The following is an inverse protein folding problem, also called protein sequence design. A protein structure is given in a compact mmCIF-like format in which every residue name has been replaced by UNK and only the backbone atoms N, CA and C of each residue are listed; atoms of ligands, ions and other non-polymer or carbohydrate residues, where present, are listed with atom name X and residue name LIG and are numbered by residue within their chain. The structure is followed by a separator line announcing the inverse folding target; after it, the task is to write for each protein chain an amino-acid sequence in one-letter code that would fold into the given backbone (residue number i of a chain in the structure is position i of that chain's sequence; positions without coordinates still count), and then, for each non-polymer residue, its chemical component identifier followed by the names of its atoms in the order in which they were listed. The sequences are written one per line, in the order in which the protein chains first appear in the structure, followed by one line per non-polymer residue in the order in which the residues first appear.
data_IF_684141320609
#
_entry.id   IF_684141320609
#
_cell.length_a   1.000
_cell.length_b   1.000
_cell.length_c   1.000
_cell.angle_alpha   90.00
_cell.angle_beta   90.00
_cell.angle_gamma   90.00
#
_symmetry.space_group_name_H-M   'P 1'
#
loop_
_entity.id
_entity.type
_entity.pdbx_description
1 polymer ?
#
# COMPACT_ATOMS: atom_id res chain seq x y z
N UNK A 1 4.49 39.17 -17.95
CA UNK A 1 3.84 38.87 -18.50
C UNK A 1 3.76 37.09 -19.11
N UNK A 2 2.62 36.54 -18.31
CA UNK A 2 2.66 35.12 -18.56
C UNK A 2 1.77 34.87 -19.73
N UNK A 3 2.12 34.47 -20.61
CA UNK A 3 1.59 33.86 -21.92
C UNK A 3 0.47 33.09 -21.51
N UNK A 4 -0.80 33.21 -22.33
CA UNK A 4 -2.11 32.37 -21.69
C UNK A 4 -1.79 31.20 -22.25
N UNK A 5 -1.85 29.72 -21.61
CA UNK A 5 -1.65 28.85 -22.80
C UNK A 5 -3.02 28.75 -23.23
N UNK A 6 -2.82 28.54 -24.67
CA UNK A 6 -3.92 28.15 -25.65
C UNK A 6 -4.18 26.58 -25.22
N UNK A 7 -5.23 26.96 -24.46
CA UNK A 7 -6.21 25.32 -24.27
C UNK A 7 -6.17 24.63 -25.05
N UNK A 8 -6.27 23.31 -25.45
CA UNK A 8 -6.20 22.68 -26.55
C UNK A 8 -8.22 22.36 -26.62
N UNK A 9 -8.57 22.73 -27.95
CA UNK A 9 -10.04 22.41 -27.90
C UNK A 9 -10.44 21.36 -28.11
N UNK A 10 -10.65 20.78 -26.76
CA UNK A 10 -10.82 19.18 -26.64
C UNK A 10 -12.54 18.86 -27.19
N UNK A 11 -12.84 18.19 -28.30
CA UNK A 11 -13.61 17.65 -28.56
C UNK A 11 -13.87 15.98 -28.10
N UNK A 12 -14.83 15.94 -26.80
CA UNK A 12 -15.09 14.64 -26.33
C UNK A 12 -15.70 13.58 -26.97
N UNK A 13 -16.36 13.74 -27.88
CA UNK A 13 -17.30 13.29 -29.18
C UNK A 13 -16.05 12.18 -29.86
N UNK A 14 -14.98 12.68 -30.11
CA UNK A 14 -13.93 12.21 -31.33
C UNK A 14 -13.52 10.83 -30.43
N UNK A 15 -13.48 10.94 -29.05
CA UNK A 15 -12.62 9.65 -28.33
C UNK A 15 -13.36 8.80 -27.78
N UNK A 16 -14.91 9.43 -27.61
CA UNK A 16 -15.69 9.20 -26.72
C UNK A 16 -16.61 7.36 -26.98
N UNK A 17 -16.52 6.93 -28.47
CA UNK A 17 -16.96 5.79 -28.95
C UNK A 17 -15.88 4.66 -28.82
N UNK A 18 -14.96 4.88 -29.13
CA UNK A 18 -13.41 4.22 -28.98
C UNK A 18 -13.22 3.63 -27.47
N UNK A 19 -13.16 5.43 -26.40
CA UNK A 19 -13.11 4.70 -24.98
C UNK A 19 -14.21 3.46 -24.49
N UNK A 20 -15.79 3.86 -25.27
CA UNK A 20 -16.57 2.74 -24.68
C UNK A 20 -16.46 1.73 -25.35
N UNK A 21 -15.96 1.27 -26.44
CA UNK A 21 -15.23 0.03 -26.93
C UNK A 21 -14.22 -0.35 -26.32
N UNK A 22 -13.42 0.09 -25.85
CA UNK A 22 -12.10 -0.74 -25.17
C UNK A 22 -13.02 -0.78 -23.86
N UNK A 23 -13.46 0.00 -22.90
CA UNK A 23 -14.33 -0.22 -22.12
C UNK A 23 -14.92 -1.60 -21.85
N UNK A 24 -15.92 -1.81 -22.97
CA UNK A 24 -16.63 -2.66 -22.90
C UNK A 24 -15.59 -4.14 -23.14
N UNK A 25 -14.84 -3.93 -23.86
CA UNK A 25 -14.13 -5.26 -24.08
C UNK A 25 -12.98 -6.02 -22.71
N UNK A 26 -12.41 -4.68 -22.07
CA UNK A 26 -12.11 -4.97 -20.65
C UNK A 26 -12.59 -5.80 -19.83
N UNK A 27 -14.09 -5.08 -19.72
CA UNK A 27 -15.24 -5.62 -18.40
C UNK A 27 -15.14 -7.18 -19.34
N UNK A 28 -15.76 -7.42 -20.29
CA UNK A 28 -16.02 -8.63 -20.83
C UNK A 28 -14.91 -9.48 -20.86
N UNK A 29 -13.31 -9.53 -20.84
CA UNK A 29 -12.07 -10.21 -20.87
C UNK A 29 -12.45 -10.68 -19.22
N UNK A 30 -12.72 -9.49 -18.09
CA UNK A 30 -12.90 -9.56 -17.06
C UNK A 30 -13.74 -10.21 -16.32
N UNK A 31 -14.93 -10.78 -16.82
CA UNK A 31 -16.07 -11.62 -16.46
C UNK A 31 -15.77 -13.11 -16.36
N UNK A 32 -15.11 -13.65 -17.99
CA UNK A 32 -15.13 -14.65 -18.06
C UNK A 32 -13.99 -15.82 -17.33
N UNK A 33 -13.23 -14.92 -16.97
CA UNK A 33 -12.23 -15.36 -16.14
C UNK A 33 -12.63 -16.10 -14.45
N UNK A 34 -13.86 -15.81 -14.09
CA UNK A 34 -14.62 -16.49 -12.96
C UNK A 34 -15.21 -17.65 -12.97
N UNK A 35 -13.72 -18.61 -13.40
CA UNK A 35 -13.80 -19.54 -12.79
C UNK A 35 -13.41 -20.16 -11.44
N UNK A 36 -13.75 -21.78 -11.13
CA UNK A 36 -13.89 -21.79 -9.38
C UNK A 36 -13.11 -21.49 -8.42
N UNK A 37 -11.30 -21.68 -9.33
CA UNK A 37 -10.45 -21.27 -8.47
C UNK A 37 -10.84 -19.52 -8.13
N UNK A 38 -11.88 -18.73 -8.99
CA UNK A 38 -12.30 -17.06 -8.10
C UNK A 38 -13.25 -17.47 -6.74
N UNK A 39 -13.78 -18.60 -7.00
CA UNK A 39 -15.25 -19.17 -5.62
C UNK A 39 -14.31 -19.56 -4.92
N UNK A 40 -13.19 -20.81 -4.55
CA UNK A 40 -11.77 -20.68 -3.36
C UNK A 40 -11.92 -19.06 -3.13
N UNK A 41 -11.13 -18.51 -3.83
CA UNK A 41 -10.77 -17.04 -3.31
C UNK A 41 -11.28 -16.38 -2.80
N UNK A 42 -12.86 -16.17 -3.36
CA UNK A 42 -13.88 -15.73 -2.50
C UNK A 42 -14.28 -16.31 -0.93
N UNK A 43 -14.17 -17.18 -1.07
CA UNK A 43 -13.75 -17.96 0.69
C UNK A 43 -12.88 -17.22 1.62
N UNK A 44 -11.57 -16.88 0.54
CA UNK A 44 -10.74 -16.01 1.86
C UNK A 44 -10.99 -14.82 1.52
N UNK A 45 -12.29 -14.15 1.28
CA UNK A 45 -12.57 -12.91 1.35
C UNK A 45 -13.40 -12.81 2.17
N UNK A 46 -13.47 -13.18 3.36
CA UNK A 46 -14.16 -12.84 4.98
C UNK A 46 -13.71 -11.64 5.04
N UNK A 47 -12.51 -11.23 5.01
CA UNK A 47 -11.70 -9.70 5.21
C UNK A 47 -12.25 -8.34 4.53
N UNK A 48 -12.57 -9.16 2.93
CA UNK A 48 -13.25 -8.11 2.19
C UNK A 48 -14.72 -7.98 2.39
N UNK A 49 -15.30 -8.92 3.07
CA UNK A 49 -16.46 -8.69 3.56
C UNK A 49 -16.75 -7.67 4.97
N UNK A 50 -15.80 -7.61 5.59
CA UNK A 50 -15.65 -6.94 6.69
C UNK A 50 -15.36 -5.72 6.07
N UNK A 51 -14.34 -5.47 5.98
CA UNK A 51 -14.09 -4.48 4.99
C UNK A 51 -15.37 -3.69 4.15
N UNK A 52 -15.71 -4.22 3.28
CA UNK A 52 -17.15 -4.02 2.66
C UNK A 52 -18.39 -3.37 3.61
N UNK A 53 -18.35 -4.16 4.57
CA UNK A 53 -19.63 -4.17 5.56
C UNK A 53 -18.83 -2.69 6.17
N UNK A 54 -17.72 -2.47 6.99
CA UNK A 54 -16.73 -1.37 7.57
C UNK A 54 -17.17 -0.26 6.73
N UNK A 55 -16.78 -0.32 5.10
CA UNK A 55 -17.04 1.03 4.29
C UNK A 55 -18.42 1.31 3.71
N UNK A 56 -19.52 0.54 4.17
CA UNK A 56 -20.85 0.91 4.24
C UNK A 56 -21.37 1.45 5.47
N UNK A 57 -20.40 1.44 6.65
CA UNK A 57 -21.01 1.94 8.18
C UNK A 57 -19.91 3.70 8.35
N UNK A 58 -20.12 4.45 8.44
CA UNK A 58 -19.27 5.49 8.16
C UNK A 58 -19.24 5.56 9.53
N UNK A 59 -19.19 5.17 10.79
CA UNK A 59 -19.08 5.66 12.27
C UNK A 59 -17.93 4.16 12.30
N UNK A 60 -18.61 2.95 11.83
CA UNK A 60 -17.91 1.58 11.87
C UNK A 60 -16.03 2.10 11.76
N UNK A 61 -16.17 2.14 10.02
CA UNK A 61 -15.16 2.58 9.28
C UNK A 61 -14.66 3.33 9.94
N UNK A 62 -14.77 4.91 10.63
CA UNK A 62 -13.84 5.64 11.11
C UNK A 62 -13.02 4.92 12.43
N UNK A 63 -13.59 4.79 13.11
CA UNK A 63 -13.54 4.09 14.32
C UNK A 63 -11.95 2.65 13.98
N UNK A 64 -12.71 1.94 12.86
CA UNK A 64 -11.72 0.82 12.66
C UNK A 64 -10.55 1.02 11.91
N UNK A 65 -10.79 2.32 11.35
CA UNK A 65 -9.03 2.69 10.51
C UNK A 65 -8.27 3.71 12.20
N UNK A 66 -8.88 4.62 12.91
CA UNK A 66 -8.25 4.93 14.13
C UNK A 66 -7.72 3.60 15.14
N UNK A 67 -8.22 2.60 15.11
CA UNK A 67 -7.90 1.71 15.84
C UNK A 67 -6.74 1.08 15.22
N UNK A 68 -6.89 1.10 14.00
CA UNK A 68 -5.95 0.65 12.64
C UNK A 68 -4.49 1.51 12.59
N UNK A 69 -4.41 2.29 12.97
CA UNK A 69 -3.65 3.86 13.01
C UNK A 69 -2.87 3.36 13.75
N UNK A 70 -3.57 3.65 15.41
CA UNK A 70 -3.05 3.40 16.43
C UNK A 70 -2.25 2.46 16.91
N UNK A 71 -2.39 0.99 16.37
CA UNK A 71 -2.49 -0.40 16.44
C UNK A 71 -0.90 -0.50 16.51
N UNK A 72 -0.23 0.19 15.68
CA UNK A 72 1.54 -0.63 15.90
C UNK A 72 2.40 0.65 16.80
N UNK A 73 1.72 1.06 18.01
CA UNK A 73 2.19 2.16 18.38
C UNK A 73 1.67 1.11 20.78
N UNK A 74 0.73 -0.13 19.98
CA UNK A 74 0.30 -0.58 21.38
C UNK A 74 1.32 -1.62 21.98
N UNK A 75 2.11 -2.13 22.65
CA UNK A 75 2.93 -2.75 23.06
C UNK A 75 2.38 -3.94 23.83
N UNK A 76 1.38 -4.18 24.20
CA UNK A 76 1.18 -5.20 25.04
C UNK A 76 -0.45 -5.75 24.71
N UNK A 77 -1.13 -6.76 24.78
CA UNK A 77 -2.39 -7.12 24.77
C UNK A 77 -3.39 -6.67 25.46
N UNK A 78 -2.98 -6.44 26.94
CA UNK A 78 -4.13 -5.76 27.15
C UNK A 78 -4.00 -4.32 27.07
N UNK A 79 -2.95 -3.80 26.18
CA UNK A 79 -3.78 -2.10 25.63
C UNK A 79 -4.42 -2.19 24.29
N UNK A 80 -3.87 -3.48 23.50
CA UNK A 80 -4.74 -3.81 22.56
C UNK A 80 -6.23 -3.95 22.65
N UNK A 81 -6.67 -4.82 23.26
CA UNK A 81 -7.80 -4.72 23.84
C UNK A 81 -8.53 -3.53 24.49
N UNK A 82 -7.85 -3.09 25.38
CA UNK A 82 -8.42 -1.76 25.98
C UNK A 82 -9.18 -0.49 24.52
N UNK A 83 -8.15 -0.54 23.70
CA UNK A 83 -8.19 0.50 22.35
C UNK A 83 -9.48 -0.09 21.57
N UNK A 84 -9.37 -1.56 21.18
CA UNK A 84 -10.24 -2.10 20.51
C UNK A 84 -11.70 -2.27 20.78
N UNK A 85 -11.71 -2.27 22.16
CA UNK A 85 -12.70 -1.73 23.26
C UNK A 85 -13.22 -0.16 23.13
N UNK A 86 -12.23 0.50 23.19
CA UNK A 86 -12.45 2.12 23.55
C UNK A 86 -13.58 2.83 21.68
N UNK A 87 -12.16 2.50 20.62
CA UNK A 87 -12.47 2.53 19.34
C UNK A 87 -14.18 2.26 18.72
N UNK A 88 -14.13 0.78 19.33
CA UNK A 88 -15.57 0.18 18.69
C UNK A 88 -16.46 0.10 19.28
N UNK A 89 -17.12 0.15 21.12
CA UNK A 89 -17.75 0.14 21.38
C UNK A 89 -18.79 1.81 21.74
N UNK A 90 -18.56 2.77 20.77
CA UNK A 90 -19.00 4.12 20.48
C UNK A 90 -20.44 4.15 20.03
N UNK A 91 -21.01 4.82 20.62
CA UNK A 91 -22.22 4.50 20.36
C UNK A 91 -23.11 4.64 18.98
N UNK A 92 -21.76 5.55 18.00
CA UNK A 92 -22.36 5.26 16.62
C UNK A 92 -21.33 4.52 15.79
N UNK A 93 -21.21 3.23 16.39
CA UNK A 93 -20.78 2.30 16.11
C UNK A 93 -21.47 1.19 16.06
N UNK A 94 -22.13 0.81 14.83
CA UNK A 94 -22.93 -0.60 14.54
C UNK A 94 -22.10 -1.86 13.92
N UNK A 95 -21.69 -2.47 15.13
CA UNK A 95 -20.95 -3.45 15.10
C UNK A 95 -21.39 -4.71 14.37
N UNK A 96 -20.88 -5.54 13.22
CA UNK A 96 -21.13 -6.76 12.70
C UNK A 96 -21.04 -7.68 13.85
N UNK A 97 -21.64 -8.86 13.77
CA UNK A 97 -21.44 -10.29 14.94
C UNK A 97 -20.21 -10.57 15.09
N UNK A 98 -19.53 -10.62 14.51
CA UNK A 98 -17.78 -11.47 14.61
C UNK A 98 -17.23 -10.05 15.55
N UNK A 99 -17.61 -8.73 15.32
CA UNK A 99 -16.81 -7.54 15.52
C UNK A 99 -17.50 -7.68 17.52
N UNK A 100 -18.84 -7.96 17.65
CA UNK A 100 -19.66 -8.08 18.31
C UNK A 100 -19.00 -9.21 19.89
N UNK A 101 -18.75 -9.95 19.27
CA UNK A 101 -18.20 -11.06 20.12
C UNK A 101 -16.84 -10.98 20.42
N UNK A 102 -16.09 -10.36 20.10
CA UNK A 102 -14.79 -9.99 20.33
C UNK A 102 -14.36 -8.58 21.39
N UNK A 103 -15.24 -8.14 21.48
CA UNK A 103 -15.67 -6.81 22.62
C UNK A 103 -16.31 -7.21 23.73
N UNK A 104 -16.61 -8.52 23.66
CA UNK A 104 -17.57 -9.20 24.71
C UNK A 104 -16.84 -9.39 26.46
N UNK A 105 -15.81 -8.47 26.57
CA UNK A 105 -15.03 -8.33 27.81
C UNK A 105 -15.44 -7.30 28.47
N UNK A 106 -14.93 -6.72 29.95
CA UNK A 106 -15.77 -5.90 30.73
C UNK A 106 -14.14 -5.47 30.78
N UNK A 107 -13.29 -6.40 31.49
CA UNK A 107 -11.49 -5.81 31.61
C UNK A 107 -11.02 -6.21 30.08
N UNK A 108 -9.74 -5.49 30.16
CA UNK A 108 -9.23 -6.04 29.23
C UNK A 108 -8.34 -6.67 29.61
N UNK A 109 -7.81 -7.15 30.55
CA UNK A 109 -6.71 -7.74 31.33
C UNK A 109 -6.99 -9.34 31.18
N UNK A 110 -8.05 -9.45 31.22
CA UNK A 110 -9.09 -10.50 31.40
C UNK A 110 -8.90 -11.50 29.98
N UNK A 111 -8.79 -13.21 30.56
CA UNK A 111 -8.74 -13.94 29.15
C UNK A 111 -9.04 -13.62 27.78
N UNK A 112 -10.94 -13.48 28.39
CA UNK A 112 -11.37 -13.25 26.74
C UNK A 112 -10.54 -11.66 26.13
N UNK A 113 -10.58 -10.89 27.04
CA UNK A 113 -9.60 -9.25 26.26
C UNK A 113 -8.63 -9.73 25.63
N UNK A 114 -7.52 -10.73 26.65
CA UNK A 114 -6.49 -11.03 25.98
C UNK A 114 -6.73 -11.39 24.76
N UNK A 115 -7.30 -12.58 24.81
CA UNK A 115 -7.50 -13.68 23.34
C UNK A 115 -8.36 -12.93 22.45
N UNK A 116 -9.36 -11.16 22.22
CA UNK A 116 -9.39 -10.63 21.52
C UNK A 116 -8.09 -9.94 20.67
N UNK A 117 -7.07 -9.67 21.82
CA UNK A 117 -5.86 -9.10 21.15
C UNK A 117 -5.45 -9.56 20.25
N UNK A 118 -5.34 -11.14 20.40
CA UNK A 118 -4.44 -12.20 20.01
C UNK A 118 -5.21 -12.72 18.31
N UNK A 119 -6.44 -12.25 18.54
CA UNK A 119 -7.00 -12.78 17.08
C UNK A 119 -6.69 -10.91 15.87
N UNK A 120 -7.39 -9.97 17.00
CA UNK A 120 -7.57 -8.44 15.71
C UNK A 120 -6.27 -8.74 15.62
N UNK A 121 -5.04 -8.24 16.15
CA UNK A 121 -3.30 -7.86 15.66
C UNK A 121 -2.93 -8.65 14.30
N UNK A 122 -2.95 -9.90 14.45
CA UNK A 122 -2.86 -10.26 12.81
C UNK A 122 -3.93 -10.41 12.20
N UNK A 123 -4.60 -9.88 12.36
CA UNK A 123 -5.96 -10.28 11.19
C UNK A 123 -5.50 -8.71 10.91
N UNK A 124 -5.28 -7.37 11.69
CA UNK A 124 -4.64 -6.14 10.78
C UNK A 124 -3.55 -6.19 10.16
N UNK A 125 -2.42 -7.44 10.64
CA UNK A 125 -1.25 -7.58 9.82
C UNK A 125 -1.45 -8.03 8.77
N UNK A 126 -1.92 -9.40 8.83
CA UNK A 126 -2.69 -10.24 7.11
C UNK A 126 -3.39 -9.45 6.55
N UNK A 127 -3.76 -8.06 6.76
CA UNK A 127 -4.42 -7.05 5.80
C UNK A 127 -3.70 -6.44 5.42
N UNK A 128 -3.01 -6.04 6.17
CA UNK A 128 -1.16 -4.80 5.68
C UNK A 128 -0.76 -5.68 4.46
N UNK A 129 -0.16 -6.80 4.93
CA UNK A 129 0.65 -7.55 3.48
C UNK A 129 -0.30 -8.13 2.57
N UNK A 130 -1.31 -7.70 2.57
CA UNK A 130 -2.11 -7.16 0.83
C UNK A 130 -1.49 -6.35 -0.02
N UNK A 131 -0.86 -5.22 0.98
CA UNK A 131 -0.67 -4.11 0.25
C UNK A 131 1.16 -3.76 0.47
N UNK A 132 1.60 -4.86 1.09
CA UNK A 132 3.08 -5.10 1.26
C UNK A 132 3.84 -5.75 1.14
N UNK A 133 4.51 -5.59 0.06
CA UNK A 133 5.37 -7.02 -0.47
C UNK A 133 6.27 -8.21 0.57
N UNK A 134 6.47 -7.18 1.42
CA UNK A 134 7.53 -7.66 2.66
C UNK A 134 7.96 -6.78 3.64
N UNK A 135 8.43 -7.29 4.51
CA UNK A 135 8.88 -6.48 5.28
C UNK A 135 10.17 -6.43 5.43
N UNK A 136 11.09 -7.46 4.77
CA UNK A 136 12.52 -7.63 3.99
C UNK A 136 12.84 -8.07 2.80
N UNK A 137 13.75 -7.64 2.71
CA UNK A 137 14.06 -7.43 0.93
C UNK A 137 14.10 -8.93 0.78
N UNK A 138 14.44 -10.28 1.11
CA UNK A 138 14.50 -11.81 0.73
C UNK A 138 12.69 -11.92 0.50
N UNK A 139 11.59 -11.01 1.37
CA UNK A 139 10.39 -11.70 1.10
C UNK A 139 10.00 -10.86 0.06
N UNK A 140 10.26 -9.58 -0.16
CA UNK A 140 10.30 -8.75 -1.05
C UNK A 140 10.66 -9.46 -2.92
N UNK A 141 11.72 -9.82 -2.19
CA UNK A 141 12.33 -10.62 -3.66
C UNK A 141 11.63 -11.39 -4.33
N UNK A 142 11.36 -12.35 -2.97
CA UNK A 142 9.96 -13.34 -3.45
C UNK A 142 8.77 -13.06 -4.08
N UNK A 143 7.91 -11.96 -3.38
CA UNK A 143 6.61 -11.26 -4.08
C UNK A 143 7.02 -10.78 -5.60
N UNK A 144 8.23 -10.32 -6.10
CA UNK A 144 8.60 -9.97 -7.37
C UNK A 144 8.93 -10.93 -8.10
N UNK A 145 9.42 -12.00 -7.75
CA UNK A 145 9.72 -13.21 -8.60
C UNK A 145 8.32 -13.88 -8.77
N UNK A 146 7.33 -14.46 -7.67
CA UNK A 146 6.05 -14.61 -8.11
C UNK A 146 5.17 -13.48 -9.50
N UNK A 147 5.14 -12.28 -9.25
CA UNK A 147 4.57 -11.52 -9.70
C UNK A 147 5.16 -11.09 -10.94
N UNK A 148 7.03 -11.63 -11.62
CA UNK A 148 7.28 -12.01 -12.82
C UNK A 148 6.68 -13.66 -13.72
N UNK A 149 6.39 -14.16 -12.97
CA UNK A 149 5.86 -15.32 -13.58
C UNK A 149 4.28 -15.54 -13.61
N UNK A 150 3.61 -14.54 -13.37
CA UNK A 150 2.50 -13.55 -13.64
C UNK A 150 2.38 -12.55 -14.78
N UNK A 151 3.68 -12.51 -15.16
CA UNK A 151 4.07 -11.23 -15.86
C UNK A 151 3.42 -10.13 -15.87
N UNK A 152 3.53 -9.63 -14.52
CA UNK A 152 3.57 -8.39 -14.25
C UNK A 152 5.10 -8.03 -14.23
N UNK A 153 5.02 -6.33 -14.10
CA UNK A 153 6.30 -5.79 -13.87
C UNK A 153 5.86 -5.34 -12.73
N UNK A 154 6.81 -4.25 -11.52
CA UNK A 154 6.77 -3.62 -10.35
C UNK A 154 7.22 -2.37 -10.06
N UNK A 155 7.15 -1.80 -9.15
CA UNK A 155 8.41 -0.66 -8.80
C UNK A 155 8.14 -0.74 -7.25
N UNK A 156 9.44 -0.70 -6.56
CA UNK A 156 9.54 -1.07 -4.92
C UNK A 156 9.28 0.29 -4.71
N UNK A 157 8.85 0.45 -3.65
CA UNK A 157 8.37 2.37 -2.64
C UNK A 157 8.96 1.41 -1.52
N UNK A 158 9.78 2.33 -0.45
CA UNK A 158 10.20 1.95 0.47
C UNK A 158 9.42 2.38 1.44
N UNK A 159 8.49 2.07 2.57
CA UNK A 159 7.62 2.77 3.46
C UNK A 159 8.51 3.22 4.80
N UNK A 160 8.25 4.07 4.87
CA UNK A 160 8.54 4.85 6.22
C UNK A 160 7.88 5.97 6.64
N UNK A 161 8.02 6.63 8.05
CA UNK A 161 7.50 7.21 8.48
C UNK A 161 8.06 8.68 7.85
N UNK A 162 7.38 9.99 8.43
CA UNK A 162 7.88 11.31 8.11
C UNK A 162 9.52 11.52 7.84
N UNK A 163 10.58 11.82 7.55
CA UNK A 163 11.22 12.12 7.70
C UNK A 163 11.25 13.21 8.47
N UNK A 164 11.88 13.66 9.87
CA UNK A 164 11.87 15.15 10.18
C UNK A 164 13.44 15.23 10.88
N UNK A 165 14.23 14.82 10.67
CA UNK A 165 15.86 15.19 10.93
C UNK A 165 16.45 14.53 9.92
N UNK A 166 17.57 15.55 9.32
CA UNK A 166 18.79 15.10 8.47
C UNK A 166 19.55 14.10 8.70
N UNK A 167 19.44 13.36 10.24
CA UNK A 167 19.96 12.01 10.07
C UNK A 167 18.86 10.96 9.56
N UNK A 168 17.93 10.61 9.97
CA UNK A 168 16.96 9.99 8.90
C UNK A 168 16.59 10.73 7.44
N UNK A 169 16.86 11.11 7.31
CA UNK A 169 17.08 11.49 6.02
C UNK A 169 18.25 10.93 4.77
N UNK A 170 19.40 10.74 5.75
CA UNK A 170 20.76 10.06 5.89
C UNK A 170 20.07 8.43 5.80
N UNK A 171 19.41 8.27 6.76
CA UNK A 171 19.46 6.40 7.00
C UNK A 171 18.60 5.98 5.72
N UNK A 172 17.27 7.15 5.28
CA UNK A 172 16.65 6.82 4.27
C UNK A 172 17.15 6.39 3.06
N UNK A 173 18.34 7.39 2.61
CA UNK A 173 18.83 7.49 1.68
C UNK A 173 19.95 5.99 1.46
N UNK A 174 20.29 5.68 2.45
CA UNK A 174 21.10 4.45 2.44
C UNK A 174 20.60 3.44 2.17
N UNK A 175 18.97 3.32 2.54
CA UNK A 175 17.89 2.07 2.72
C UNK A 175 17.76 2.11 1.18
N UNK A 176 17.68 3.23 0.44
CA UNK A 176 17.25 2.94 -1.20
C UNK A 176 18.60 2.64 -1.94
N UNK A 177 20.10 2.86 -1.17
CA UNK A 177 21.04 2.47 -2.18
C UNK A 177 21.42 1.13 -2.08
N UNK A 178 20.93 0.53 -0.54
CA UNK A 178 21.15 -0.48 -0.31
C UNK A 178 20.19 -1.82 -0.86
N UNK A 179 18.87 -0.96 -1.19
CA UNK A 179 17.80 -1.81 -2.05
C UNK A 179 18.44 -1.97 -3.13
N UNK A 180 18.31 -0.74 -3.93
CA UNK A 180 18.66 -1.02 -5.34
C UNK A 180 19.95 -1.80 -5.43
N UNK A 181 20.77 -1.61 -4.43
CA UNK A 181 21.99 -2.95 -4.71
C UNK A 181 21.47 -4.08 -4.89
N UNK A 182 20.58 -4.87 -3.84
CA UNK A 182 20.10 -5.95 -4.27
C UNK A 182 19.16 -6.06 -4.26
N UNK A 183 18.29 -5.65 -5.05
CA UNK A 183 17.43 -6.13 -6.38
C UNK A 183 17.92 -6.27 -7.60
N UNK A 184 19.45 -5.29 -7.81
CA UNK A 184 20.04 -5.53 -9.12
C UNK A 184 20.91 -6.72 -9.03
N UNK A 185 21.34 -6.92 -7.98
CA UNK A 185 22.02 -8.51 -7.74
C UNK A 185 20.85 -9.41 -8.07
N UNK A 186 19.50 -9.20 -7.28
CA UNK A 186 18.84 -10.56 -7.44
C UNK A 186 18.19 -10.37 -9.20
N UNK A 187 18.20 -9.60 -9.80
CA UNK A 187 17.63 -9.20 -10.96
C UNK A 187 18.56 -10.28 -11.87
N UNK A 188 19.65 -10.12 -11.77
CA UNK A 188 20.52 -11.02 -12.50
C UNK A 188 20.30 -12.19 -13.01
N UNK A 189 19.25 -13.07 -11.92
CA UNK A 189 19.32 -14.40 -12.07
C UNK A 189 17.61 -14.51 -12.83
N UNK A 190 16.82 -13.58 -12.80
CA UNK A 190 15.66 -13.53 -13.72
C UNK A 190 15.89 -13.75 -15.28
N UNK A 191 14.71 -14.62 -15.41
CA UNK A 191 14.73 -14.60 -16.94
C UNK A 191 13.82 -13.83 -17.55
N UNK A 192 14.23 -13.10 -18.90
CA UNK A 192 13.44 -11.91 -20.01
C UNK A 192 12.37 -12.84 -19.64
N UNK A 193 11.23 -11.62 -19.81
CA UNK A 193 10.11 -11.66 -20.08
C UNK A 193 9.48 -10.68 -21.04
N UNK A 194 9.11 -11.07 -22.71
CA UNK A 194 9.06 -10.27 -23.42
C UNK A 194 7.79 -9.09 -22.86
N UNK A 195 6.90 -9.24 -22.61
CA UNK A 195 5.52 -8.85 -22.17
C UNK A 195 5.57 -7.94 -20.81
N UNK A 196 7.25 -7.61 -20.43
CA UNK A 196 6.79 -6.63 -18.74
C UNK A 196 8.78 -5.66 -19.47
N UNK A 197 9.85 -6.70 -20.01
CA UNK A 197 10.81 -6.02 -19.92
C UNK A 197 11.28 -5.72 -21.23
N UNK A 198 10.49 -5.69 -22.25
CA UNK A 198 10.29 -4.82 -23.61
C UNK A 198 9.36 -4.12 -23.71
N UNK A 199 9.59 -2.65 -24.54
CA UNK A 199 8.55 -2.33 -25.23
C UNK A 199 9.06 -1.43 -26.24
N UNK A 200 8.66 -1.62 -27.35
CA UNK A 200 8.98 -1.09 -29.08
C UNK A 200 10.10 -1.77 -29.67
N UNK A 201 10.28 -3.29 -29.30
CA UNK A 201 11.35 -3.80 -29.49
C UNK A 201 12.60 -3.25 -28.61
N UNK A 202 12.79 -2.36 -27.71
CA UNK A 202 13.54 -2.26 -26.84
C UNK A 202 13.67 -3.04 -25.43
N UNK A 203 14.87 -3.48 -24.91
CA UNK A 203 15.14 -3.68 -23.48
C UNK A 203 14.11 -2.72 -22.22
N UNK A 204 13.87 -3.14 -21.65
CA UNK A 204 13.55 -2.15 -20.32
C UNK A 204 14.39 -2.65 -19.02
N UNK A 205 14.59 -1.84 -18.25
CA UNK A 205 15.28 -2.04 -17.17
C UNK A 205 14.00 -3.05 -15.97
N UNK A 206 14.47 -4.20 -15.59
CA UNK A 206 13.88 -5.21 -14.82
C UNK A 206 13.56 -4.80 -13.82
N UNK A 207 14.32 -3.67 -13.06
CA UNK A 207 13.90 -3.51 -11.59
C UNK A 207 13.48 -2.16 -11.36
N UNK A 208 12.85 -1.35 -11.18
CA UNK A 208 12.01 -0.17 -10.94
C UNK A 208 11.51 0.00 -9.12
N UNK A 209 12.69 1.47 -9.05
CA UNK A 209 12.20 1.54 -7.74
C UNK A 209 11.51 3.08 -7.75
N UNK A 210 10.48 3.66 -6.76
CA UNK A 210 9.55 4.95 -6.52
C UNK A 210 10.39 5.75 -5.56
N UNK A 211 10.84 6.76 -5.19
CA UNK A 211 11.16 7.54 -4.42
C UNK A 211 10.06 8.88 -4.04
N UNK A 212 10.40 9.28 -2.62
CA UNK A 212 9.50 10.10 -2.19
C UNK A 212 10.20 11.39 -1.64
N UNK A 213 10.55 12.86 -2.67
CA UNK A 213 11.61 13.42 -2.48
C UNK A 213 11.34 13.97 -0.49
N UNK A 214 10.35 14.25 -0.69
CA UNK A 214 9.93 14.55 1.28
C UNK A 214 10.77 13.67 1.95
N UNK A 215 11.31 12.23 1.96
CA UNK A 215 12.04 11.35 2.65
C UNK A 215 13.36 12.02 2.40
N UNK A 216 14.18 12.24 1.39
CA UNK A 216 15.16 12.99 1.36
C UNK A 216 16.06 14.30 1.53
N UNK A 217 14.83 15.01 2.75
CA UNK A 217 15.04 16.44 3.02
C UNK A 217 13.95 16.49 3.92
N UNK A 218 14.59 17.06 5.66
CA UNK A 218 13.65 17.22 6.23
C UNK A 218 12.88 18.19 6.69
N UNK A 219 13.50 19.54 5.92
CA UNK A 219 13.11 20.78 6.10
C UNK A 219 12.09 20.96 4.45
N UNK A 220 11.55 19.91 4.05
CA UNK A 220 11.15 20.03 2.59
C UNK A 220 9.84 20.49 2.54
N UNK A 221 10.10 22.19 2.10
CA UNK A 221 8.81 23.29 2.30
C UNK A 221 8.60 23.81 1.16
N UNK A 222 7.79 24.60 0.24
CA UNK A 222 7.10 25.19 -0.44
C UNK A 222 7.86 26.47 -0.34
N UNK A 223 7.69 26.96 1.08
CA UNK A 223 8.35 28.62 1.27
C UNK A 223 9.73 29.20 1.18
N UNK A 224 10.84 27.68 1.24
CA UNK A 224 12.02 27.80 0.98
C UNK A 224 11.91 27.08 -0.39
N UNK A 225 11.42 27.02 -1.86
CA UNK A 225 11.49 25.96 -2.70
C UNK A 225 12.94 26.38 -3.14
N UNK A 226 13.98 27.40 -3.18
CA UNK A 226 15.41 26.86 -3.49
C UNK A 226 16.27 25.87 -2.50
N UNK A 227 15.65 26.28 -1.11
CA UNK A 227 16.77 25.53 -0.55
C UNK A 227 16.17 24.05 -0.35
N UNK A 228 15.19 23.47 -0.61
CA UNK A 228 14.13 22.34 -0.54
C UNK A 228 15.05 21.60 -1.97
N UNK A 229 14.89 22.20 -3.32
CA UNK A 229 15.21 21.66 -3.95
C UNK A 229 16.91 21.79 -4.22
N UNK A 230 17.94 22.28 -3.70
CA UNK A 230 19.49 22.21 -3.31
C UNK A 230 19.07 20.96 -2.29
N UNK A 231 19.00 21.07 -0.78
CA UNK A 231 18.86 20.00 0.17
C UNK A 231 18.19 18.54 -0.81
N UNK A 232 16.96 18.56 -0.98
CA UNK A 232 16.74 16.96 -2.02
C UNK A 232 17.80 16.95 -2.95
N UNK A 233 18.02 17.73 -3.95
CA UNK A 233 18.84 16.99 -4.67
C UNK A 233 19.85 16.58 -4.41
N UNK A 234 21.08 17.27 -3.69
CA UNK A 234 22.67 16.19 -2.94
C UNK A 234 21.87 15.41 -2.82
N UNK A 235 21.20 14.75 -2.36
CA UNK A 235 20.90 13.52 -1.45
C UNK A 235 19.95 12.49 -2.52
N UNK A 236 19.69 12.94 -3.85
CA UNK A 236 18.63 12.09 -4.58
C UNK A 236 19.86 11.98 -5.81
N UNK A 237 20.44 12.63 -5.99
CA UNK A 237 21.67 12.66 -7.13
C UNK A 237 22.37 11.74 -7.56
N UNK A 238 22.75 10.47 -6.14
CA UNK A 238 23.06 9.16 -6.33
C UNK A 238 22.17 8.21 -6.43
N UNK A 239 21.27 8.42 -6.64
CA UNK A 239 20.43 7.51 -7.32
C UNK A 239 20.22 7.07 -8.35
N UNK A 240 20.34 8.44 -9.02
CA UNK A 240 20.30 8.38 -10.75
C UNK A 240 21.23 8.16 -11.39
#
# INVERSE_FOLDING_TARGET
MVAQATQPQYDPSRYEAKTQAIAQALLLATREKKNLFAQMRDQMRWDDKIMDFAMGNPGLKVQLFRFIDALPALRSKPEIARHLQEYLAVEAVELPTALKGLLNFSNPDSVPGQLAATTVAPAVETLAYRYISGDTIDKAIKAIERLRKDKLTFTMDLLGEAVITEAEAQAYLQHYLDLMAQLAQASQTWKPVDAIDRADDQPLPKVQVSVKLTAFYSQFDPLDAKGSQAGVSDRIRPLL
#
